data_IF_452256717810
#
_entry.id   IF_452256717810
#
_cell.length_a   1.000
_cell.length_b   1.000
_cell.length_c   1.000
_cell.angle_alpha   90.00
_cell.angle_beta   90.00
_cell.angle_gamma   90.00
#
_symmetry.space_group_name_H-M   'P 1'
#
loop_
_entity.id
_entity.type
_entity.pdbx_description
1 polymer ?
#
# COMPACT_ATOMS: atom_id res chain seq x y z
N UNK A 1 0.97 -29.95 -20.00
CA UNK A 1 0.46 -28.71 -19.56
C UNK A 1 -0.24 -28.10 -18.26
N UNK A 2 -0.14 -27.40 -17.53
CA UNK A 2 -1.00 -27.11 -16.47
C UNK A 2 -2.32 -26.94 -17.14
N UNK A 3 -3.50 -27.68 -16.68
CA UNK A 3 -5.05 -27.40 -16.41
C UNK A 3 -5.33 -26.07 -15.98
N UNK A 4 -5.78 -25.03 -17.64
CA UNK A 4 -6.06 -23.97 -16.96
C UNK A 4 -7.55 -24.24 -15.90
N UNK A 5 -7.93 -23.59 -15.03
CA UNK A 5 -9.01 -23.60 -13.60
C UNK A 5 -9.70 -22.15 -13.62
N UNK A 6 -11.14 -22.33 -15.07
CA UNK A 6 -12.06 -20.78 -14.91
C UNK A 6 -12.27 -20.54 -13.73
N UNK A 7 -12.26 -19.47 -13.07
CA UNK A 7 -12.47 -18.71 -12.41
C UNK A 7 -11.49 -18.46 -11.46
N UNK A 8 -10.10 -19.17 -11.18
CA UNK A 8 -9.20 -18.70 -10.59
C UNK A 8 -8.16 -17.19 -11.23
N UNK A 9 -7.43 -16.24 -10.20
CA UNK A 9 -6.69 -15.39 -10.60
C UNK A 9 -5.20 -15.61 -9.21
N UNK A 10 -4.14 -15.42 -9.87
CA UNK A 10 -3.27 -15.42 -8.77
C UNK A 10 -2.41 -13.93 -9.19
N UNK A 11 -2.54 -13.35 -8.22
CA UNK A 11 -1.85 -12.21 -7.71
C UNK A 11 -0.73 -11.58 -7.16
N UNK A 12 0.11 -11.50 -7.55
CA UNK A 12 1.62 -11.02 -7.33
C UNK A 12 1.85 -9.86 -6.77
N UNK A 13 2.37 -9.45 -5.50
CA UNK A 13 3.22 -8.05 -5.54
C UNK A 13 4.03 -7.95 -6.70
N UNK A 14 4.00 -6.05 -6.86
CA UNK A 14 5.13 -6.06 -7.79
C UNK A 14 5.41 -4.80 -7.45
N UNK A 15 6.83 -4.75 -7.14
CA UNK A 15 7.77 -2.81 -6.45
C UNK A 15 7.36 -2.20 -7.61
N UNK A 16 6.24 -1.08 -7.36
CA UNK A 16 6.02 -0.11 -7.64
C UNK A 16 5.97 0.69 -9.09
N UNK A 17 6.84 -0.27 -9.96
CA UNK A 17 7.26 0.46 -10.89
C UNK A 17 6.67 0.67 -12.57
N UNK A 18 5.81 -0.64 -12.46
CA UNK A 18 4.83 -0.69 -13.83
C UNK A 18 3.95 -0.14 -13.84
N UNK A 19 3.22 0.49 -13.31
CA UNK A 19 1.73 1.08 -13.63
C UNK A 19 1.63 2.42 -13.06
N UNK A 20 0.92 3.18 -14.15
CA UNK A 20 0.68 4.86 -13.83
C UNK A 20 -0.96 4.29 -12.35
N UNK A 21 -0.82 4.84 -11.31
CA UNK A 21 -2.17 4.95 -10.66
C UNK A 21 -3.39 5.54 -11.50
N UNK A 22 -4.28 4.57 -11.10
CA UNK A 22 -5.66 4.74 -11.59
C UNK A 22 -6.63 5.83 -11.14
N UNK A 23 -6.05 6.56 -10.03
CA UNK A 23 -6.59 7.83 -9.54
C UNK A 23 -5.53 8.84 -8.81
N UNK A 24 -6.66 10.03 -9.13
CA UNK A 24 -5.54 11.21 -8.35
C UNK A 24 -6.08 11.56 -7.07
N UNK A 25 -4.91 11.71 -6.17
CA UNK A 25 -4.93 12.43 -4.55
C UNK A 25 -5.92 13.44 -4.84
N UNK A 26 -5.47 14.30 -5.82
CA UNK A 26 -5.67 15.99 -5.62
C UNK A 26 -6.99 15.80 -6.26
N UNK A 27 -8.07 14.91 -7.54
CA UNK A 27 -9.09 15.23 -7.48
C UNK A 27 -9.99 14.28 -6.57
N UNK A 28 -9.77 13.79 -5.63
CA UNK A 28 -10.20 12.85 -4.60
C UNK A 28 -10.42 13.71 -3.21
N UNK A 29 -9.03 14.87 -2.79
CA UNK A 29 -9.28 15.49 -1.43
C UNK A 29 -10.01 16.82 -1.96
N UNK A 30 -9.57 16.69 -2.82
CA UNK A 30 -9.63 18.71 -3.85
C UNK A 30 -8.22 19.55 -2.80
N UNK A 31 -8.58 21.02 -3.35
CA UNK A 31 -7.17 21.34 -3.46
C UNK A 31 -6.91 22.03 -2.00
N UNK A 32 -8.35 22.94 -0.85
CA UNK A 32 -8.33 23.05 0.02
C UNK A 32 -7.94 22.25 1.25
N UNK A 33 -8.21 20.69 1.36
CA UNK A 33 -7.76 20.01 1.92
C UNK A 33 -6.21 19.61 1.75
N UNK A 34 -5.82 19.47 0.90
CA UNK A 34 -4.64 19.25 0.44
C UNK A 34 -3.45 20.43 0.61
N UNK A 35 -3.92 21.58 0.43
CA UNK A 35 -3.36 22.52 1.21
C UNK A 35 -3.34 22.50 2.46
N UNK A 36 -4.16 22.50 3.53
CA UNK A 36 -4.48 22.73 4.70
C UNK A 36 -3.70 21.70 5.18
N UNK A 37 -3.96 20.32 4.47
CA UNK A 37 -2.81 19.26 4.77
C UNK A 37 -0.75 19.29 4.64
N UNK A 38 -0.63 20.20 3.49
CA UNK A 38 0.43 20.57 2.96
C UNK A 38 0.88 21.75 4.26
N UNK A 39 0.00 22.29 4.33
CA UNK A 39 0.55 23.31 5.06
C UNK A 39 0.63 23.44 6.88
N UNK A 40 -0.01 22.28 7.37
CA UNK A 40 0.00 21.84 8.89
C UNK A 40 1.55 20.78 8.66
N UNK A 41 1.47 20.16 7.70
CA UNK A 41 2.75 19.19 7.70
C UNK A 41 4.44 20.17 7.56
N UNK A 42 4.27 20.94 6.60
CA UNK A 42 5.34 22.14 6.28
C UNK A 42 5.85 22.35 8.24
N UNK A 43 5.11 23.09 8.70
CA UNK A 43 4.60 23.86 9.85
C UNK A 43 5.31 22.99 10.77
N UNK A 44 4.61 21.49 10.92
CA UNK A 44 5.13 20.92 11.81
C UNK A 44 6.57 20.27 12.02
N UNK A 45 6.78 19.65 10.61
CA UNK A 45 8.33 19.64 10.72
C UNK A 45 9.54 20.58 11.05
N UNK A 46 8.69 22.32 10.91
CA UNK A 46 9.81 23.16 11.29
C UNK A 46 10.07 23.16 12.25
N UNK A 47 8.86 23.02 13.37
CA UNK A 47 8.98 23.37 15.08
C UNK A 47 10.18 21.63 15.81
N UNK A 48 10.03 20.84 14.65
CA UNK A 48 10.48 19.73 15.22
C UNK A 48 12.10 19.78 15.25
N UNK A 49 12.46 19.89 16.79
CA UNK A 49 13.90 19.59 16.57
C UNK A 49 14.76 18.58 16.72
N UNK A 50 15.37 18.02 15.27
CA UNK A 50 16.37 17.27 15.03
C UNK A 50 17.67 17.59 14.51
N UNK A 51 18.57 16.90 14.55
CA UNK A 51 19.99 17.13 14.54
C UNK A 51 20.40 17.34 13.14
N UNK A 52 19.33 17.07 12.30
CA UNK A 52 19.75 17.29 10.76
C UNK A 52 18.38 17.04 9.56
N UNK A 53 17.83 18.42 9.32
CA UNK A 53 17.08 18.40 7.85
C UNK A 53 17.73 18.58 6.46
N UNK A 54 17.19 17.27 5.72
CA UNK A 54 17.49 17.29 4.48
C UNK A 54 16.31 17.48 3.53
N UNK A 55 16.63 17.49 2.18
CA UNK A 55 15.46 18.35 1.20
C UNK A 55 14.53 17.09 0.87
N UNK A 56 13.49 17.49 0.41
CA UNK A 56 12.14 16.43 -0.16
C UNK A 56 10.79 16.43 1.51
N UNK A 57 11.03 17.05 2.11
CA UNK A 57 10.13 17.05 2.92
C UNK A 57 8.36 16.53 2.51
N UNK A 58 8.18 16.75 1.58
CA UNK A 58 6.63 16.13 1.19
C UNK A 58 7.12 16.10 -0.15
N UNK A 59 6.62 15.11 -0.43
CA UNK A 59 6.50 14.47 -2.09
C UNK A 59 5.07 13.67 -2.37
N UNK A 60 4.65 14.71 -3.59
CA UNK A 60 3.37 14.14 -4.60
C UNK A 60 3.73 13.09 -5.31
N UNK A 61 2.63 12.09 -5.12
CA UNK A 61 2.76 11.16 -6.38
C UNK A 61 1.00 11.25 -6.37
N UNK A 62 1.06 10.60 -7.81
CA UNK A 62 -0.51 10.97 -8.11
C UNK A 62 -1.65 9.87 -6.78
N UNK A 63 -1.01 9.18 -6.66
CA UNK A 63 -2.18 8.45 -5.52
C UNK A 63 -1.82 8.80 -4.21
N UNK A 64 -1.13 9.38 -4.05
CA UNK A 64 -0.11 8.97 -2.19
C UNK A 64 0.68 10.38 -1.97
N UNK A 65 0.80 10.82 -0.71
CA UNK A 65 1.66 11.67 -0.36
C UNK A 65 2.83 11.19 0.64
N UNK A 66 4.37 11.49 0.35
CA UNK A 66 5.24 11.15 1.18
C UNK A 66 5.89 12.12 1.94
N UNK A 67 6.22 11.52 3.64
CA UNK A 67 6.57 12.82 4.80
C UNK A 67 7.53 11.95 5.30
N UNK A 68 8.66 12.73 5.53
CA UNK A 68 10.03 12.10 6.18
C UNK A 68 10.39 12.89 7.71
N UNK A 69 11.17 11.71 8.47
CA UNK A 69 11.39 11.83 9.71
C UNK A 69 10.53 12.29 11.20
N UNK A 70 10.69 11.29 12.67
CA UNK A 70 9.75 11.44 13.55
C UNK A 70 7.97 10.83 12.75
N UNK A 71 7.97 9.64 12.58
CA UNK A 71 6.99 9.12 11.71
C UNK A 71 5.90 8.21 13.51
N UNK A 72 5.90 8.00 13.75
CA UNK A 72 5.02 7.21 14.75
C UNK A 72 4.26 8.62 15.72
N UNK A 73 4.75 9.60 16.08
CA UNK A 73 4.16 10.23 16.69
C UNK A 73 3.82 12.02 15.34
N UNK A 74 4.23 11.78 14.20
CA UNK A 74 3.84 12.76 13.27
C UNK A 74 2.45 11.52 12.65
N UNK A 75 2.50 10.88 12.61
CA UNK A 75 1.25 9.79 12.18
C UNK A 75 0.27 10.30 13.05
N UNK A 76 0.58 10.16 14.32
CA UNK A 76 -0.66 10.43 15.66
C UNK A 76 -1.64 11.10 15.45
N UNK A 77 -0.49 12.98 15.60
CA UNK A 77 -0.71 13.71 14.97
C UNK A 77 -1.75 14.27 14.00
N UNK A 78 -1.33 13.82 12.77
CA UNK A 78 -1.79 14.32 11.91
C UNK A 78 -3.22 13.41 11.69
N UNK A 79 -3.17 11.73 11.73
CA UNK A 79 -4.59 11.12 12.14
C UNK A 79 -5.61 11.92 13.03
N UNK A 80 -5.28 12.26 13.87
CA UNK A 80 -6.30 12.94 15.13
C UNK A 80 -6.57 14.25 14.20
N UNK A 81 -5.69 15.23 13.88
CA UNK A 81 -6.01 16.36 12.92
C UNK A 81 -7.23 16.34 11.85
N UNK A 82 -6.70 15.16 10.69
CA UNK A 82 -6.90 14.71 9.49
C UNK A 82 -8.09 13.55 9.61
N UNK A 83 -9.21 13.52 10.51
CA UNK A 83 -9.78 12.41 10.95
C UNK A 83 -10.99 12.09 9.74
N UNK A 84 -11.12 13.77 9.89
CA UNK A 84 -12.37 14.19 8.53
C UNK A 84 -12.04 13.37 7.06
N UNK A 85 -10.80 13.83 7.13
CA UNK A 85 -10.50 12.98 5.30
C UNK A 85 -10.15 11.46 5.61
N UNK A 86 -10.44 10.62 6.19
CA UNK A 86 -10.29 9.43 6.35
C UNK A 86 -8.95 8.72 5.42
N UNK A 87 -7.98 9.53 5.63
CA UNK A 87 -6.81 9.03 5.54
C UNK A 87 -6.30 7.86 6.07
N UNK A 88 -5.63 7.26 5.38
CA UNK A 88 -4.30 5.81 6.03
C UNK A 88 -3.11 6.01 5.87
N UNK A 89 -1.91 5.24 6.95
CA UNK A 89 -1.11 6.23 7.02
C UNK A 89 -0.25 4.81 7.26
N UNK A 90 0.49 4.56 6.26
CA UNK A 90 1.74 3.18 6.14
C UNK A 90 3.14 3.95 6.07
N UNK A 91 3.80 3.12 7.56
CA UNK A 91 5.43 3.68 7.95
C UNK A 91 5.88 2.74 7.00
N UNK A 92 6.62 3.61 5.57
CA UNK A 92 7.13 2.66 5.08
C UNK A 92 8.89 3.37 4.90
N UNK A 93 9.84 2.24 4.54
CA UNK A 93 11.61 2.64 4.71
C UNK A 93 12.09 3.05 5.76
N UNK A 94 13.25 3.96 5.58
CA UNK A 94 13.77 4.34 7.02
C UNK A 94 13.56 5.52 7.51
N UNK A 95 13.22 6.35 6.28
CA UNK A 95 12.97 7.62 6.65
C UNK A 95 11.37 8.56 5.96
N UNK A 96 10.51 7.86 5.55
CA UNK A 96 9.01 8.29 5.24
C UNK A 96 7.69 7.40 5.80
N UNK A 97 6.74 8.08 5.36
CA UNK A 97 5.58 7.53 5.64
C UNK A 97 4.34 7.68 4.23
N UNK A 98 3.82 7.06 3.77
CA UNK A 98 2.87 7.24 2.88
C UNK A 98 1.48 7.55 3.29
N UNK A 99 0.92 8.77 2.99
CA UNK A 99 -0.64 8.76 3.45
C UNK A 99 -1.38 8.94 2.04
N UNK A 100 -2.64 7.99 1.96
CA UNK A 100 -3.71 7.82 1.03
C UNK A 100 -5.38 7.80 1.85
N UNK A 101 -6.13 7.60 0.42
CA UNK A 101 -7.35 7.61 0.92
C UNK A 101 -7.72 5.85 1.65
N UNK A 102 -8.46 5.78 2.33
CA UNK A 102 -8.90 4.55 2.88
C UNK A 102 -9.12 3.65 2.10
N UNK A 103 -8.82 2.99 1.83
CA UNK A 103 -9.34 1.33 1.01
C UNK A 103 -8.49 1.53 -0.45
N UNK A 104 -7.39 2.72 -1.10
CA UNK A 104 -6.55 2.70 -1.74
C UNK A 104 -5.20 2.00 -1.56
N UNK A 105 -5.22 0.87 -0.31
CA UNK A 105 -4.08 0.06 -0.48
C UNK A 105 -4.45 -0.89 -1.48
N UNK A 106 -3.75 -2.20 -1.56
CA UNK A 106 -3.58 -3.09 -2.27
C UNK A 106 -5.26 -3.94 -2.86
N UNK A 107 -5.77 -3.77 -1.82
CA UNK A 107 -7.58 -4.38 -1.64
C UNK A 107 -8.04 -3.36 -2.89
N UNK A 108 -7.77 -2.44 -3.17
CA UNK A 108 -8.51 -1.60 -4.24
C UNK A 108 -8.59 -2.39 -5.22
N UNK A 109 -7.59 -2.94 -5.59
CA UNK A 109 -7.28 -3.84 -6.83
C UNK A 109 -9.14 -4.93 -7.27
N UNK A 110 -9.37 -5.43 -6.11
CA UNK A 110 -10.16 -6.75 -5.92
C UNK A 110 -11.61 -6.48 -6.30
N UNK A 111 -12.10 -4.99 -6.32
CA UNK A 111 -13.14 -5.02 -6.99
C UNK A 111 -13.44 -4.80 -8.13
N UNK A 112 -12.74 -5.33 -8.96
CA UNK A 112 -12.44 -5.56 -10.27
C UNK A 112 -12.08 -6.81 -10.91
N UNK A 113 -11.99 -7.54 -10.03
CA UNK A 113 -12.04 -9.08 -9.72
C UNK A 113 -13.48 -9.79 -9.54
N UNK A 114 -14.35 -9.53 -9.36
CA UNK A 114 -15.48 -10.05 -9.14
C UNK A 114 -15.85 -11.54 -10.18
N UNK A 115 -15.14 -11.47 -11.17
CA UNK A 115 -15.39 -12.36 -11.75
C UNK A 115 -14.69 -14.06 -11.65
N UNK A 116 -13.90 -13.93 -10.81
CA UNK A 116 -13.11 -14.50 -10.07
C UNK A 116 -13.22 -14.90 -8.68
N UNK A 117 -13.62 -16.36 -8.75
CA UNK A 117 -13.94 -17.55 -7.54
C UNK A 117 -13.01 -17.46 -6.60
N UNK A 118 -12.06 -17.65 -6.66
CA UNK A 118 -10.64 -18.09 -6.34
C UNK A 118 -9.26 -17.23 -6.66
N UNK A 119 -9.51 -16.27 -5.73
CA UNK A 119 -7.93 -15.03 -5.82
C UNK A 119 -6.75 -15.78 -4.73
N UNK A 120 -5.92 -16.06 -5.03
CA UNK A 120 -4.73 -15.92 -4.75
C UNK A 120 -3.71 -14.90 -4.59
N UNK A 121 -2.99 -14.05 -3.57
CA UNK A 121 -2.57 -13.24 -3.26
C UNK A 121 -1.25 -13.58 -3.06
N UNK A 122 0.30 -13.28 -3.36
CA UNK A 122 1.85 -13.08 -2.59
C UNK A 122 2.31 -12.26 -2.81
N UNK A 123 2.67 -11.92 -1.51
CA UNK A 123 3.47 -10.87 -0.90
C UNK A 123 5.01 -11.05 0.05
N UNK A 124 5.44 -9.97 0.27
CA UNK A 124 6.84 -10.17 1.48
C UNK A 124 6.30 -9.66 2.64
N UNK A 125 5.79 -7.92 2.36
CA UNK A 125 5.92 -7.70 3.27
C UNK A 125 4.01 -7.41 3.93
N UNK A 126 3.58 -9.01 4.47
CA UNK A 126 2.49 -9.40 4.48
C UNK A 126 2.29 -9.18 6.25
N UNK A 127 2.86 -8.88 7.33
CA UNK A 127 2.92 -8.40 8.59
C UNK A 127 2.27 -7.46 8.62
N UNK A 128 1.42 -6.92 10.16
CA UNK A 128 0.97 -5.81 9.90
C UNK A 128 1.67 -4.76 10.29
N UNK A 129 1.27 -3.84 9.67
CA UNK A 129 2.16 -2.65 8.79
C UNK A 129 2.93 -2.78 7.99
N UNK A 130 2.87 -4.18 7.40
CA UNK A 130 3.44 -3.93 5.93
C UNK A 130 2.39 -3.90 4.55
N UNK A 131 3.06 -3.19 3.77
CA UNK A 131 2.02 -2.83 2.47
C UNK A 131 1.09 -3.84 2.01
N UNK A 132 1.71 -5.43 2.29
CA UNK A 132 0.61 -6.40 1.59
C UNK A 132 -0.53 -6.63 2.91
N UNK A 133 -0.52 -6.38 4.13
CA UNK A 133 -0.83 -6.91 4.94
C UNK A 133 -2.51 -6.95 4.81
N UNK A 134 -3.39 -5.41 4.02
CA UNK A 134 -4.61 -5.22 4.00
C UNK A 134 -5.18 -6.40 3.07
N UNK A 135 -4.00 -6.64 1.50
CA UNK A 135 -4.72 -7.83 0.42
C UNK A 135 -4.38 -9.25 1.19
N UNK A 136 -3.38 -8.76 1.82
CA UNK A 136 -2.75 -10.59 2.12
C UNK A 136 -4.15 -11.54 3.34
N UNK A 137 -4.45 -10.08 4.04
CA UNK A 137 -5.64 -10.91 5.42
C UNK A 137 -7.41 -10.15 4.94
N UNK A 138 -7.08 -9.97 3.44
CA UNK A 138 -8.96 -9.50 2.85
C UNK A 138 -9.48 -11.31 2.37
N UNK A 139 -10.37 -11.51 3.05
CA UNK A 139 -11.41 -12.03 3.09
C UNK A 139 -11.85 -12.93 1.91
N UNK A 140 -11.61 -12.16 0.50
CA UNK A 140 -11.53 -12.05 -0.51
C UNK A 140 -10.05 -13.46 -0.92
N UNK A 141 -9.03 -13.39 -0.57
CA UNK A 141 -7.92 -13.65 -1.10
C UNK A 141 -7.34 -14.61 -0.06
N UNK A 142 -6.76 -15.47 -0.79
CA UNK A 142 -6.33 -16.72 -0.01
C UNK A 142 -4.36 -16.54 -0.20
N UNK A 143 -4.21 -15.33 0.96
CA UNK A 143 -2.78 -14.92 1.21
C UNK A 143 -1.74 -15.99 1.49
N UNK A 144 -0.46 -15.44 0.72
CA UNK A 144 0.80 -16.54 0.63
C UNK A 144 1.48 -15.17 1.00
N UNK A 145 2.76 -16.00 1.98
CA UNK A 145 3.66 -14.97 2.29
C UNK A 145 5.09 -15.74 1.85
N UNK A 146 5.57 -14.88 1.01
CA UNK A 146 6.98 -15.12 0.37
C UNK A 146 7.71 -14.70 0.91
N UNK A 147 8.73 -15.22 0.68
CA UNK A 147 10.22 -14.61 0.94
C UNK A 147 11.25 -14.50 -0.03
N UNK A 148 10.96 -14.79 -1.48
CA UNK A 148 11.87 -14.41 -2.22
C UNK A 148 11.06 -15.27 -3.80
N UNK A 149 11.66 -14.49 -4.88
CA UNK A 149 11.07 -15.24 -6.12
C UNK A 149 11.09 -16.60 -6.49
N UNK A 150 11.86 -17.62 -5.72
CA UNK A 150 12.43 -18.93 -5.75
C UNK A 150 11.34 -19.22 -4.99
N UNK A 151 10.94 -18.62 -3.57
CA UNK A 151 9.73 -19.20 -2.68
C UNK A 151 8.45 -19.09 -3.49
N UNK A 152 7.89 -18.04 -4.05
CA UNK A 152 7.21 -17.68 -4.78
C UNK A 152 7.05 -18.89 -6.07
N UNK A 153 7.90 -18.98 -6.59
CA UNK A 153 7.95 -20.09 -7.49
C UNK A 153 7.75 -21.02 -7.27
N UNK A 154 7.80 -22.32 -5.61
CA UNK A 154 8.03 -23.24 -5.30
C UNK A 154 6.39 -23.55 -4.84
N UNK A 155 5.78 -22.33 -4.51
CA UNK A 155 4.69 -21.96 -3.69
C UNK A 155 3.77 -22.23 -4.89
N UNK A 156 3.51 -21.39 -6.01
CA UNK A 156 3.35 -21.56 -7.19
C UNK A 156 3.27 -23.08 -8.07
N UNK A 157 4.12 -23.95 -8.01
CA UNK A 157 4.57 -25.14 -8.32
C UNK A 157 3.94 -26.16 -7.25
N UNK A 158 3.34 -26.18 -6.38
CA UNK A 158 3.21 -26.62 -5.67
C UNK A 158 1.80 -26.75 -5.65
N UNK A 159 0.63 -25.03 -5.48
CA UNK A 159 -0.73 -24.73 -5.62
C UNK A 159 -1.39 -25.07 -7.01
N UNK A 160 -0.11 -25.18 -8.13
CA UNK A 160 -1.16 -24.67 -9.43
C UNK A 160 -0.45 -25.60 -10.70
N UNK A 161 0.69 -26.30 -10.17
CA UNK A 161 1.44 -26.85 -11.48
C UNK A 161 1.91 -28.12 -10.93
N UNK A 162 1.88 -29.02 -9.97
CA UNK A 162 1.55 -30.38 -9.73
C UNK A 162 0.87 -30.94 -10.06
N UNK A 163 0.29 -31.60 -10.88
CA UNK A 163 -0.70 -32.87 -11.52
C UNK A 163 -0.97 -33.50 -10.30
N UNK A 164 -2.19 -32.94 -9.61
CA UNK A 164 -3.16 -34.22 -8.89
C UNK A 164 -3.02 -35.62 -9.48
N UNK A 165 -2.40 -36.53 -8.81
CA UNK A 165 -2.10 -37.90 -9.61
C UNK A 165 -3.63 -38.91 -9.94
#
# INVERSE_FOLDING_TARGET
MAVRRPGLIALFDVDGTLTAPRKSLKTHLGDENIRDFINFTLHYLADIDIPIKRGTFIEFRSGMINVHNIRAKMVEVLREKFAHLNLTFSIGGQISFDAFPQGWDKTYCLKYLDEFEEIHFFGDKTYKGGNDHEIYESARTVGHTVTSPDDTMDQCTTLFLNKQA
#
